data_IF_859840669059
#
_entry.id   IF_859840669059
#
_cell.length_a   1.000
_cell.length_b   1.000
_cell.length_c   1.000
_cell.angle_alpha   90.00
_cell.angle_beta   90.00
_cell.angle_gamma   90.00
#
_symmetry.space_group_name_H-M   'P 1'
#
loop_
_entity.id
_entity.type
_entity.pdbx_description
1 polymer ?
#
# COMPACT_ATOMS: atom_id res chain seq x y z
N UNK A 1 -3.84 -46.74 6.84
CA UNK A 1 -2.54 -46.32 6.35
C UNK A 1 -2.03 -46.20 4.92
N UNK A 2 -3.73 -46.18 4.24
CA UNK A 2 -3.14 -44.76 2.92
C UNK A 2 -3.25 -44.02 3.11
N UNK A 3 -3.24 -43.23 3.78
CA UNK A 3 -2.86 -41.44 3.84
C UNK A 3 -0.99 -41.41 4.10
N UNK A 4 -0.52 -42.35 4.60
CA UNK A 4 0.70 -42.02 5.02
C UNK A 4 1.77 -42.02 3.45
N UNK A 5 1.57 -42.85 2.48
CA UNK A 5 1.97 -43.01 1.66
C UNK A 5 2.09 -42.23 0.11
N UNK A 6 0.85 -40.71 0.39
CA UNK A 6 0.47 -39.86 -0.21
C UNK A 6 1.18 -38.78 -0.02
N UNK A 7 1.87 -38.54 1.23
CA UNK A 7 2.09 -37.61 1.59
C UNK A 7 3.88 -37.73 1.17
N UNK A 8 4.77 -39.25 1.52
CA UNK A 8 5.81 -39.31 0.87
C UNK A 8 6.54 -40.01 -0.33
N UNK A 9 5.31 -39.91 -1.35
CA UNK A 9 5.60 -40.41 -3.36
C UNK A 9 5.33 -38.53 -3.36
N UNK A 10 4.46 -36.98 -2.76
CA UNK A 10 4.80 -36.16 -3.29
C UNK A 10 6.31 -35.27 -2.69
N UNK A 11 6.72 -35.45 -2.25
CA UNK A 11 7.86 -35.39 -1.76
C UNK A 11 9.09 -36.08 -2.31
N UNK A 12 9.12 -37.49 -2.59
CA UNK A 12 10.03 -37.82 -4.13
C UNK A 12 9.82 -37.03 -4.98
N UNK A 13 8.25 -36.56 -5.97
CA UNK A 13 8.31 -35.99 -6.98
C UNK A 13 8.75 -34.60 -7.05
N UNK A 14 8.76 -33.89 -5.68
CA UNK A 14 9.55 -32.72 -6.06
C UNK A 14 10.81 -32.60 -6.27
N UNK A 15 12.24 -33.71 -5.86
CA UNK A 15 13.04 -33.67 -5.51
C UNK A 15 13.72 -34.02 -6.68
N UNK A 16 13.00 -34.16 -8.05
CA UNK A 16 13.62 -34.91 -9.61
C UNK A 16 13.83 -33.27 -10.22
N UNK A 17 13.33 -32.33 -10.33
CA UNK A 17 13.89 -31.16 -11.00
C UNK A 17 14.71 -30.46 -10.00
N UNK A 18 15.90 -30.80 -9.79
CA UNK A 18 16.97 -30.18 -9.56
C UNK A 18 17.35 -29.37 -10.60
N UNK A 19 17.40 -27.89 -10.59
CA UNK A 19 18.25 -27.01 -11.73
C UNK A 19 19.81 -27.44 -11.44
N UNK A 20 20.81 -27.04 -12.21
CA UNK A 20 21.60 -27.40 -12.26
C UNK A 20 22.90 -26.47 -11.19
N UNK A 21 23.70 -26.35 -11.16
CA UNK A 21 24.35 -25.50 -10.52
C UNK A 21 24.74 -24.00 -10.87
N UNK A 22 23.93 -23.57 -10.21
CA UNK A 22 24.11 -21.81 -10.36
C UNK A 22 24.05 -21.70 -8.94
N UNK A 23 24.68 -21.17 -8.19
CA UNK A 23 24.46 -20.53 -6.77
C UNK A 23 23.34 -19.99 -6.75
N UNK A 24 22.39 -19.43 -6.80
CA UNK A 24 21.77 -19.21 -6.66
C UNK A 24 21.33 -17.92 -5.52
N UNK A 25 22.23 -16.75 -5.72
CA UNK A 25 22.69 -15.74 -5.04
C UNK A 25 21.35 -14.91 -4.62
N UNK A 26 21.26 -15.28 -3.65
CA UNK A 26 19.84 -14.57 -2.74
C UNK A 26 19.99 -13.12 -2.55
N UNK A 27 18.97 -12.35 -3.33
CA UNK A 27 18.72 -11.22 -3.50
C UNK A 27 18.89 -10.21 -2.12
N UNK A 28 20.04 -9.36 -1.48
CA UNK A 28 19.49 -8.67 -0.29
C UNK A 28 18.39 -8.52 0.43
N UNK A 29 17.61 -8.84 1.46
CA UNK A 29 16.67 -7.96 1.86
C UNK A 29 15.72 -7.10 1.41
N UNK A 30 15.12 -6.49 0.89
CA UNK A 30 14.55 -4.76 1.28
C UNK A 30 13.75 -4.92 2.44
N UNK A 31 13.92 -3.70 3.04
CA UNK A 31 13.49 -3.55 4.50
C UNK A 31 12.42 -2.41 4.29
N UNK A 32 10.99 -3.01 4.99
CA UNK A 32 9.85 -2.76 4.56
C UNK A 32 9.60 -2.11 5.99
N UNK A 33 9.12 -1.10 6.20
CA UNK A 33 8.59 -0.23 7.43
C UNK A 33 6.92 -0.53 7.21
N UNK A 34 6.35 -0.62 7.84
CA UNK A 34 4.72 -0.48 8.00
C UNK A 34 4.20 -0.15 9.17
N UNK A 35 3.55 1.03 9.35
CA UNK A 35 2.74 1.71 10.40
C UNK A 35 1.59 1.61 10.44
N UNK A 36 0.74 1.61 11.77
CA UNK A 36 -0.41 0.62 11.89
C UNK A 36 -0.58 -0.37 11.50
N UNK A 37 0.42 -1.40 11.37
CA UNK A 37 0.44 -2.70 10.63
C UNK A 37 -0.53 -3.69 11.73
N UNK A 38 -1.09 -3.53 12.68
CA UNK A 38 -1.95 -4.40 13.73
C UNK A 38 -3.48 -3.74 12.76
N UNK A 39 -3.72 -2.59 12.14
CA UNK A 39 -5.00 -2.42 11.61
C UNK A 39 -5.67 -2.75 10.37
N UNK A 40 -6.68 -2.79 9.91
CA UNK A 40 -7.40 -3.32 8.88
C UNK A 40 -6.58 -3.10 7.22
N UNK A 41 -6.05 -1.93 7.48
CA UNK A 41 -5.07 -1.91 5.75
C UNK A 41 -3.66 -2.64 6.52
N UNK A 42 -2.90 -2.29 7.39
CA UNK A 42 -1.84 -2.71 7.42
C UNK A 42 -1.65 -4.58 7.68
N UNK A 43 -2.65 -5.19 8.26
CA UNK A 43 -3.16 -6.53 8.02
C UNK A 43 -3.53 -7.21 6.80
N UNK A 44 -3.77 -6.17 5.95
CA UNK A 44 -4.41 -6.92 4.60
C UNK A 44 -3.03 -6.10 3.61
N UNK A 45 -2.20 -5.70 3.58
CA UNK A 45 -0.54 -5.10 3.06
C UNK A 45 0.06 -6.56 3.52
N UNK A 46 0.53 -6.66 4.80
CA UNK A 46 1.61 -7.11 5.31
C UNK A 46 1.60 -8.82 4.47
N UNK A 47 1.08 -9.99 4.98
CA UNK A 47 0.84 -11.05 4.01
C UNK A 47 0.64 -10.80 2.36
N UNK A 48 0.63 -9.43 1.74
CA UNK A 48 1.06 -9.58 0.58
C UNK A 48 2.47 -8.87 0.17
N UNK A 49 2.67 -8.47 0.57
CA UNK A 49 4.31 -7.65 0.99
C UNK A 49 5.07 -9.17 1.32
N UNK A 50 4.84 -9.84 2.01
CA UNK A 50 5.49 -10.95 2.13
C UNK A 50 5.35 -12.14 1.53
N UNK A 51 4.58 -12.11 0.56
CA UNK A 51 4.00 -13.27 -0.37
C UNK A 51 5.09 -12.70 -1.47
N UNK A 52 5.44 -11.21 -1.57
CA UNK A 52 6.22 -11.25 -3.02
C UNK A 52 5.10 -10.52 -4.01
N UNK A 53 3.78 -9.83 -3.50
CA UNK A 53 3.14 -9.18 -4.95
C UNK A 53 3.75 -7.77 -4.78
N UNK A 54 4.68 -7.24 -4.02
CA UNK A 54 5.12 -5.70 -3.89
C UNK A 54 6.05 -5.63 -4.78
N UNK A 55 7.10 -6.51 -4.42
CA UNK A 55 8.71 -6.35 -5.12
C UNK A 55 8.75 -7.29 -6.12
N UNK A 56 8.15 -8.41 -6.17
CA UNK A 56 8.41 -9.51 -7.29
C UNK A 56 8.46 -10.67 -6.51
N UNK A 57 8.78 -12.39 -7.21
CA UNK A 57 8.38 -13.25 -6.78
C UNK A 57 9.94 -14.05 -6.08
N UNK A 58 11.30 -13.40 -6.04
CA UNK A 58 12.68 -13.40 -5.84
C UNK A 58 13.29 -12.68 -5.44
N UNK A 59 12.28 -11.55 -4.29
CA UNK A 59 12.89 -10.24 -3.82
C UNK A 59 12.56 -10.41 -2.40
N UNK A 60 13.63 -10.99 -0.87
CA UNK A 60 13.32 -11.29 0.25
C UNK A 60 13.14 -10.03 0.67
N UNK A 61 12.16 -9.91 2.47
CA UNK A 61 12.10 -8.99 2.62
C UNK A 61 11.92 -8.97 3.90
N UNK A 62 12.36 -7.76 5.07
CA UNK A 62 12.55 -7.64 6.32
C UNK A 62 11.43 -6.63 6.17
N UNK A 63 10.38 -7.32 7.21
CA UNK A 63 9.00 -6.00 7.91
C UNK A 63 9.61 -5.62 9.30
N UNK A 64 9.09 -4.01 9.06
CA UNK A 64 9.46 -3.39 10.40
C UNK A 64 8.04 -2.91 10.65
N UNK A 65 7.64 -3.71 12.03
CA UNK A 65 5.96 -3.23 12.37
C UNK A 65 5.94 -2.41 13.22
N UNK A 66 5.82 -0.88 12.84
CA UNK A 66 5.44 0.15 13.80
C UNK A 66 4.05 0.10 14.67
N UNK A 67 3.43 0.21 15.32
CA UNK A 67 2.24 0.94 16.37
C UNK A 67 2.68 1.25 17.53
N UNK A 68 1.18 1.41 17.88
CA UNK A 68 1.04 2.54 19.35
C UNK A 68 1.45 1.56 20.24
N UNK A 69 2.04 1.72 21.51
CA UNK A 69 2.25 1.00 22.81
C UNK A 69 1.17 -0.11 22.66
N UNK A 70 -0.33 0.07 23.30
CA UNK A 70 -1.12 -0.60 23.60
C UNK A 70 -1.66 -1.09 22.28
N UNK A 71 -1.11 -1.45 21.39
CA UNK A 71 -1.51 -2.27 20.12
C UNK A 71 -0.66 -3.64 20.04
N UNK A 72 0.74 -3.07 20.55
CA UNK A 72 2.01 -4.02 20.44
C UNK A 72 1.36 -5.53 20.61
N UNK A 73 0.40 -5.86 21.67
CA UNK A 73 0.44 -7.68 21.83
C UNK A 73 -0.81 -8.10 20.56
N UNK A 74 -1.37 -6.68 19.55
CA UNK A 74 -2.14 -7.18 18.42
C UNK A 74 -1.38 -7.58 17.02
N UNK A 75 -0.14 -6.42 17.52
CA UNK A 75 1.35 -6.80 16.08
C UNK A 75 1.64 -8.41 16.47
N UNK A 76 1.64 -8.67 18.01
CA UNK A 76 2.73 -10.67 17.72
C UNK A 76 1.87 -11.24 17.52
N UNK A 77 0.01 -10.85 17.39
CA UNK A 77 -0.25 -11.78 16.33
C UNK A 77 -0.77 -11.94 15.07
N UNK A 78 -0.37 -10.49 14.26
CA UNK A 78 0.08 -10.42 13.12
C UNK A 78 1.43 -11.36 12.74
N UNK A 79 2.04 -10.95 13.80
CA UNK A 79 3.66 -12.18 13.14
C UNK A 79 3.43 -13.05 13.76
N UNK A 80 2.64 -13.76 14.42
CA UNK A 80 2.45 -15.35 14.33
C UNK A 80 1.34 -15.92 13.69
N UNK A 81 0.52 -15.01 12.81
CA UNK A 81 0.08 -15.54 11.41
C UNK A 81 0.69 -15.37 10.43
N UNK A 82 1.72 -14.54 9.75
CA UNK A 82 2.94 -14.21 9.02
C UNK A 82 3.83 -15.22 9.15
N UNK A 83 4.46 -15.62 10.73
CA UNK A 83 5.40 -16.82 10.47
C UNK A 83 4.05 -18.52 10.30
N UNK A 84 3.00 -18.51 10.51
CA UNK A 84 2.08 -19.51 10.01
C UNK A 84 1.79 -19.87 8.55
N UNK A 85 2.28 -18.54 7.40
CA UNK A 85 1.78 -18.82 6.39
C UNK A 85 2.95 -19.50 5.88
N UNK A 86 4.16 -19.20 6.88
CA UNK A 86 5.57 -19.46 5.89
C UNK A 86 6.53 -19.33 4.80
N UNK A 87 6.02 -18.08 4.64
CA UNK A 87 6.50 -17.01 3.43
C UNK A 87 8.26 -17.55 3.02
N UNK A 88 8.22 -17.88 1.96
CA UNK A 88 9.53 -18.26 1.35
C UNK A 88 11.05 -17.06 1.47
N UNK A 89 9.85 -15.66 1.18
CA UNK A 89 10.31 -14.74 1.19
C UNK A 89 10.53 -13.56 1.86
N UNK A 90 9.97 -14.02 2.92
CA UNK A 90 9.66 -13.36 4.98
C UNK A 90 11.31 -13.59 5.24
N UNK A 91 12.41 -12.77 5.48
CA UNK A 91 13.90 -13.28 6.09
C UNK A 91 13.69 -12.89 7.66
N UNK A 92 12.41 -12.22 8.03
CA UNK A 92 13.05 -11.67 9.46
C UNK A 92 11.72 -10.50 9.87
N UNK A 93 11.56 -10.37 10.84
CA UNK A 93 10.53 -9.12 11.38
C UNK A 93 10.67 -8.63 12.93
N UNK A 94 10.48 -7.01 12.94
CA UNK A 94 10.76 -6.35 13.83
C UNK A 94 9.05 -5.98 14.16
N UNK A 95 8.76 -5.58 15.59
CA UNK A 95 7.93 -5.37 15.94
C UNK A 95 8.19 -4.49 17.33
N UNK A 96 7.84 -3.00 16.71
CA UNK A 96 7.85 -1.75 17.69
C UNK A 96 7.04 -0.83 17.92
N UNK A 97 7.15 0.09 19.12
CA UNK A 97 6.58 1.59 19.06
C UNK A 97 7.53 2.41 19.48
N UNK A 98 8.66 2.24 18.79
CA UNK A 98 9.82 3.23 18.54
C UNK A 98 10.15 3.52 17.45
N UNK A 99 9.50 4.79 16.50
CA UNK A 99 9.93 5.05 15.01
C UNK A 99 11.20 4.91 14.57
N UNK A 100 12.33 4.91 15.47
CA UNK A 100 13.88 5.21 14.89
C UNK A 100 14.39 3.44 14.90
N UNK A 101 13.49 3.05 15.40
CA UNK A 101 14.05 0.88 15.65
C UNK A 101 12.82 0.87 14.20
N UNK A 102 12.11 1.50 14.09
CA UNK A 102 10.97 0.68 13.22
C UNK A 102 11.53 1.20 11.71
N UNK A 103 11.93 2.25 11.85
CA UNK A 103 12.78 3.06 10.23
C UNK A 103 14.12 2.56 10.11
N UNK A 104 14.92 1.86 10.73
CA UNK A 104 16.35 2.05 10.84
C UNK A 104 16.72 0.87 9.77
N UNK A 105 17.74 1.79 8.57
CA UNK A 105 18.16 1.86 7.30
C UNK A 105 16.85 0.58 6.49
N UNK A 106 15.50 1.31 6.93
CA UNK A 106 13.92 1.24 6.17
C UNK A 106 14.78 1.57 4.44
N UNK A 107 13.78 0.80 3.20
CA UNK A 107 14.49 1.03 1.91
C UNK A 107 13.10 1.71 1.51
N UNK A 108 12.01 0.90 2.53
CA UNK A 108 10.48 1.54 1.83
C UNK A 108 9.87 1.64 3.26
N UNK A 109 9.12 3.04 3.59
CA UNK A 109 8.24 3.20 4.25
C UNK A 109 6.80 3.46 3.89
N UNK A 110 6.02 2.64 4.13
CA UNK A 110 4.18 2.71 4.11
C UNK A 110 3.57 3.44 5.62
N UNK A 111 3.72 4.45 5.88
CA UNK A 111 2.62 5.01 6.43
C UNK A 111 1.47 5.38 6.85
N UNK A 112 1.01 3.93 7.19
CA UNK A 112 -0.83 3.94 6.95
C UNK A 112 -1.36 4.57 8.41
N UNK A 113 -0.43 4.13 9.59
CA UNK A 113 -1.00 4.71 11.07
C UNK A 113 -1.88 6.06 10.91
N UNK A 114 -2.25 6.51 11.10
CA UNK A 114 -3.24 7.55 11.88
C UNK A 114 -4.08 7.75 12.50
N UNK A 115 -4.54 9.10 12.74
CA UNK A 115 -5.42 9.19 13.85
C UNK A 115 -7.01 9.49 13.07
N UNK A 116 -8.04 8.33 13.26
CA UNK A 116 -9.34 8.60 12.70
C UNK A 116 -9.83 9.83 13.42
N UNK A 117 -11.04 10.68 12.70
CA UNK A 117 -11.93 11.02 13.07
C UNK A 117 -12.63 10.40 13.98
N UNK A 118 -12.92 10.86 15.10
CA UNK A 118 -14.17 10.58 15.92
C UNK A 118 -15.14 11.64 16.26
N UNK A 119 -16.24 10.93 16.68
CA UNK A 119 -17.59 11.84 17.03
C UNK A 119 -17.32 12.77 17.75
N UNK A 120 -17.83 14.20 17.03
CA UNK A 120 -17.55 14.95 17.64
C UNK A 120 -15.95 15.95 17.99
N UNK A 121 -15.29 15.18 17.03
CA UNK A 121 -13.90 15.81 16.53
C UNK A 121 -14.06 17.09 15.57
N UNK A 122 -13.38 18.14 15.65
CA UNK A 122 -13.47 19.56 15.30
C UNK A 122 -12.20 19.04 13.69
N UNK A 123 -12.67 19.47 12.42
CA UNK A 123 -11.59 19.51 11.57
C UNK A 123 -9.98 19.58 11.83
N UNK A 124 -10.08 20.80 12.58
CA UNK A 124 -8.62 21.36 13.44
C UNK A 124 -7.43 20.24 14.22
N UNK A 125 -8.80 20.03 15.42
CA UNK A 125 -8.07 18.67 16.08
C UNK A 125 -7.36 17.67 15.39
N UNK A 126 -8.30 17.53 14.36
CA UNK A 126 -7.57 15.73 14.09
C UNK A 126 -6.50 16.17 12.95
N UNK A 127 -6.72 17.53 12.32
CA UNK A 127 -4.98 18.08 12.06
C UNK A 127 -4.02 18.28 12.99
N UNK A 128 -4.18 18.34 13.71
CA UNK A 128 -3.04 18.58 15.07
C UNK A 128 -2.42 16.92 15.35
N UNK A 129 -3.51 16.61 15.71
CA UNK A 129 -3.27 15.22 16.17
C UNK A 129 -1.98 14.60 15.43
N UNK A 130 -2.54 14.34 13.58
CA UNK A 130 -2.15 13.75 12.79
C UNK A 130 -1.04 14.58 12.41
N UNK A 131 -0.56 15.78 12.75
CA UNK A 131 0.56 16.48 12.33
C UNK A 131 1.34 16.14 13.14
N UNK A 132 1.46 16.04 14.93
CA UNK A 132 2.58 15.27 15.55
C UNK A 132 2.90 13.95 15.00
N UNK A 133 1.96 13.14 14.71
CA UNK A 133 2.67 11.82 14.88
C UNK A 133 3.21 11.88 13.01
N UNK A 134 3.10 12.71 12.43
CA UNK A 134 3.81 12.62 10.95
C UNK A 134 5.30 13.51 10.94
N UNK A 135 5.32 14.62 11.97
CA UNK A 135 6.34 15.13 12.55
C UNK A 135 7.28 13.91 13.71
N UNK A 136 6.99 13.43 13.62
CA UNK A 136 7.91 11.98 14.87
C UNK A 136 8.25 11.29 13.95
N UNK A 137 7.89 10.66 12.78
CA UNK A 137 8.19 9.75 12.05
C UNK A 137 8.58 10.76 10.60
N UNK A 138 8.32 11.23 10.67
CA UNK A 138 9.48 12.15 9.63
C UNK A 138 10.38 12.53 10.35
N UNK A 139 10.52 13.06 11.10
CA UNK A 139 12.33 13.32 12.05
C UNK A 139 13.05 11.70 12.29
N UNK A 140 12.27 10.82 12.61
CA UNK A 140 12.31 9.77 12.60
C UNK A 140 13.29 9.16 11.08
N UNK A 141 12.48 9.00 10.29
CA UNK A 141 13.05 9.02 8.78
C UNK A 141 14.50 9.72 8.61
N UNK A 142 14.23 10.47 8.70
CA UNK A 142 15.18 11.42 8.51
C UNK A 142 16.94 11.12 8.92
N UNK A 143 16.86 10.79 10.42
CA UNK A 143 17.87 9.97 11.67
C UNK A 143 17.85 8.83 10.77
N UNK A 144 17.25 7.89 10.55
CA UNK A 144 17.68 6.35 10.22
C UNK A 144 17.63 5.62 9.23
N UNK A 145 16.46 5.91 8.43
CA UNK A 145 16.49 5.75 7.11
C UNK A 145 17.38 5.66 6.17
N UNK A 146 17.46 4.65 5.22
CA UNK A 146 18.54 4.37 3.81
C UNK A 146 18.13 5.89 3.28
N UNK A 147 19.18 6.49 2.61
CA UNK A 147 18.80 8.26 2.23
C UNK A 147 17.97 8.05 0.77
N UNK A 148 17.99 6.73 -0.02
CA UNK A 148 16.90 6.71 -0.98
C UNK A 148 15.45 5.86 -1.09
N UNK A 149 15.33 5.91 0.66
CA UNK A 149 13.72 5.70 0.98
C UNK A 149 12.65 6.11 0.79
N UNK A 150 11.74 5.30 -0.03
CA UNK A 150 10.33 5.55 -0.60
C UNK A 150 9.84 5.65 0.29
N UNK A 151 9.14 6.69 0.80
CA UNK A 151 7.70 6.77 1.98
C UNK A 151 6.60 7.26 0.92
N UNK A 152 6.00 6.32 1.19
CA UNK A 152 4.30 6.40 0.68
C UNK A 152 3.43 6.55 1.93
N UNK A 153 2.86 8.19 2.45
CA UNK A 153 1.51 8.15 2.99
C UNK A 153 0.49 7.62 2.70
N UNK A 154 -0.33 6.98 3.37
CA UNK A 154 -1.73 6.49 3.07
C UNK A 154 -2.87 6.86 4.36
N UNK A 155 -2.39 7.42 5.68
CA UNK A 155 -3.07 7.78 6.68
C UNK A 155 -3.58 8.95 6.38
N UNK A 156 -5.15 9.31 6.51
CA UNK A 156 -5.75 10.52 5.99
C UNK A 156 -5.25 11.52 6.98
N UNK A 157 -5.32 12.42 6.40
CA UNK A 157 -5.36 13.20 5.07
C UNK A 157 -4.36 13.11 4.30
N UNK A 158 -3.74 12.26 3.54
CA UNK A 158 -2.58 11.85 3.09
C UNK A 158 -1.46 13.00 2.38
N UNK A 159 -2.36 13.65 1.39
CA UNK A 159 -0.96 14.84 1.16
C UNK A 159 -0.54 15.61 2.18
N UNK A 160 -1.43 16.19 2.49
CA UNK A 160 -1.11 17.09 4.21
C UNK A 160 -0.05 16.30 5.25
N UNK A 161 -0.23 15.20 5.52
CA UNK A 161 0.36 14.39 6.31
C UNK A 161 1.75 14.04 5.25
N UNK A 162 2.07 13.65 4.00
CA UNK A 162 3.13 13.49 3.51
C UNK A 162 4.15 15.25 3.49
N UNK A 163 3.41 15.72 3.19
CA UNK A 163 3.85 17.30 3.26
C UNK A 163 4.60 17.30 4.71
N UNK A 164 3.79 17.27 5.74
CA UNK A 164 4.44 17.71 7.15
C UNK A 164 5.58 16.43 7.29
N UNK A 165 5.59 15.05 6.85
CA UNK A 165 6.08 13.92 6.83
C UNK A 165 7.69 14.33 5.85
N UNK A 166 8.04 15.15 5.08
CA UNK A 166 8.79 15.30 4.47
C UNK A 166 9.16 16.62 5.01
N UNK A 167 8.66 17.90 5.35
CA UNK A 167 8.99 19.02 5.85
C UNK A 167 9.74 18.15 7.30
N UNK A 168 9.87 17.75 7.67
CA UNK A 168 9.94 16.98 8.73
C UNK A 168 11.35 16.13 8.85
N UNK A 169 11.92 16.04 7.82
CA UNK A 169 13.00 14.86 7.05
C UNK A 169 13.73 15.58 5.91
N UNK A 170 14.45 16.83 6.96
CA UNK A 170 14.91 18.11 5.63
C UNK A 170 16.15 17.39 4.69
N UNK A 171 16.98 16.27 5.58
CA UNK A 171 18.09 15.77 4.51
C UNK A 171 17.65 14.90 3.59
N UNK A 172 16.67 14.20 3.70
CA UNK A 172 15.87 13.26 2.95
C UNK A 172 15.77 14.02 1.45
N UNK A 173 15.55 13.92 0.48
CA UNK A 173 15.09 13.77 -0.74
C UNK A 173 13.52 14.54 -0.69
N UNK A 174 12.75 15.36 -1.49
CA UNK A 174 11.33 15.23 -1.38
C UNK A 174 10.54 14.75 -2.27
N UNK A 175 11.60 13.84 -3.37
CA UNK A 175 11.15 13.06 -4.81
C UNK A 175 10.88 11.77 -3.72
N UNK A 176 11.57 11.73 -2.70
CA UNK A 176 11.23 10.35 -1.80
C UNK A 176 9.59 10.21 -0.87
N UNK A 177 9.23 11.30 -1.05
CA UNK A 177 7.92 11.55 -0.39
C UNK A 177 6.46 11.24 -1.16
N UNK A 178 5.45 10.86 -0.88
CA UNK A 178 4.82 10.30 -2.06
C UNK A 178 3.18 10.03 -0.91
N UNK A 179 1.75 10.61 -1.41
CA UNK A 179 0.67 10.62 -0.91
C UNK A 179 0.11 9.79 -1.89
N UNK A 180 -1.21 8.48 -1.30
CA UNK A 180 -1.21 7.72 -2.08
C UNK A 180 -2.76 8.46 -2.37
N UNK A 181 -2.71 8.62 -3.84
CA UNK A 181 -3.94 8.37 -4.96
C UNK A 181 -4.05 7.44 -5.46
N UNK A 182 -3.59 6.46 -5.13
CA UNK A 182 -3.08 4.95 -6.45
C UNK A 182 -4.91 4.09 -6.23
N UNK A 183 -5.35 4.46 -5.14
CA UNK A 183 -7.16 3.96 -4.91
C UNK A 183 -8.07 4.71 -5.91
N UNK A 184 -7.82 5.72 -6.04
CA UNK A 184 -9.12 6.85 -6.93
C UNK A 184 -8.61 6.10 -7.87
N UNK A 185 -7.25 6.49 -8.32
CA UNK A 185 -6.70 5.92 -9.30
C UNK A 185 -7.34 4.37 -10.29
N UNK A 186 -7.21 3.30 -9.43
CA UNK A 186 -7.67 2.09 -9.23
C UNK A 186 -9.34 1.86 -9.58
N UNK A 187 -10.22 2.95 -8.53
CA UNK A 187 -11.41 3.31 -8.52
C UNK A 187 -11.70 3.59 -10.19
N UNK A 188 -11.27 5.34 -10.91
CA UNK A 188 -11.32 5.16 -12.40
C UNK A 188 -11.15 4.71 -12.72
N UNK A 189 -9.87 3.19 -12.92
CA UNK A 189 -9.37 2.74 -14.18
C UNK A 189 -10.85 1.45 -14.40
N UNK A 190 -11.86 1.32 -12.90
CA UNK A 190 -12.02 -0.14 -12.94
C UNK A 190 -13.68 0.51 -13.61
N UNK A 191 -13.69 1.78 -13.51
CA UNK A 191 -15.41 2.35 -13.95
C UNK A 191 -15.15 2.20 -15.72
N UNK A 192 -13.73 2.94 -15.96
CA UNK A 192 -13.38 2.83 -17.80
C UNK A 192 -13.48 1.21 -17.87
N UNK A 193 -12.72 0.62 -17.47
CA UNK A 193 -13.12 -0.64 -18.12
C UNK A 193 -14.39 -1.00 -18.05
N UNK A 194 -15.38 -0.94 -17.33
CA UNK A 194 -16.87 -1.45 -17.14
C UNK A 194 -17.78 -0.31 -18.16
N UNK A 195 -17.23 0.95 -18.69
CA UNK A 195 -18.06 1.49 -19.48
C UNK A 195 -17.45 1.31 -20.67
N UNK A 196 -16.46 0.64 -21.24
CA UNK A 196 -15.93 0.25 -22.19
C UNK A 196 -16.30 -0.93 -22.80
N UNK A 197 -16.11 -1.55 -21.64
CA UNK A 197 -16.15 -3.31 -22.17
C UNK A 197 -14.65 -4.02 -21.95
N UNK A 198 -13.96 -3.03 -21.82
CA UNK A 198 -12.45 -3.67 -22.12
C UNK A 198 -11.48 -3.91 -20.84
N UNK A 199 -10.06 -4.36 -20.64
CA UNK A 199 -9.68 -4.79 -19.30
C UNK A 199 -9.32 -4.03 -18.21
N UNK A 200 -8.82 -3.91 -17.81
CA UNK A 200 -8.33 -2.69 -16.94
C UNK A 200 -6.90 -2.39 -17.21
N UNK A 201 -6.30 -3.81 -17.42
CA UNK A 201 -5.02 -4.13 -17.49
C UNK A 201 -4.74 -3.07 -18.93
N UNK A 202 -5.17 -2.92 -19.41
CA UNK A 202 -5.27 -2.17 -21.14
C UNK A 202 -5.24 -0.69 -21.35
N UNK A 203 -5.51 -0.40 -20.04
CA UNK A 203 -5.49 1.19 -19.32
C UNK A 203 -4.48 1.67 -19.44
N UNK A 204 -3.93 2.61 -20.20
CA UNK A 204 -2.66 3.46 -19.86
C UNK A 204 -2.87 5.27 -19.78
N UNK A 205 -2.30 5.95 -19.29
CA UNK A 205 -2.15 7.21 -18.97
C UNK A 205 -3.38 7.90 -18.72
N UNK A 206 -4.05 7.13 -17.55
CA UNK A 206 -4.85 7.57 -16.55
C UNK A 206 -4.36 8.19 -15.73
N UNK A 207 -4.91 9.75 -15.03
CA UNK A 207 -4.51 10.63 -14.34
C UNK A 207 -5.62 10.87 -12.83
N UNK A 208 -5.51 11.11 -12.03
CA UNK A 208 -5.69 11.55 -10.64
C UNK A 208 -4.98 13.00 -10.48
N UNK A 209 -5.75 14.07 -10.21
CA UNK A 209 -5.09 15.31 -10.12
C UNK A 209 -5.77 15.87 -8.83
N UNK A 210 -5.41 16.44 -8.16
CA UNK A 210 -5.35 16.88 -6.85
C UNK A 210 -5.36 16.13 -5.70
N UNK A 211 -5.90 16.75 -4.32
CA UNK A 211 -5.52 15.88 -2.95
C UNK A 211 -6.77 14.44 -3.49
N UNK A 212 -6.15 13.97 -1.88
CA UNK A 212 -6.94 12.61 -1.49
C UNK A 212 -8.44 13.07 -1.37
N UNK A 213 -9.20 13.81 -1.88
CA UNK A 213 -10.59 14.63 -1.49
C UNK A 213 -12.08 14.31 -2.38
N UNK A 214 -13.13 14.65 -2.40
CA UNK A 214 -13.94 14.35 -3.27
C UNK A 214 -13.66 15.72 -4.28
N UNK A 215 -12.66 16.75 -4.09
CA UNK A 215 -12.71 17.63 -5.15
C UNK A 215 -11.74 16.92 -6.37
N UNK A 216 -10.75 16.04 -5.78
CA UNK A 216 -9.87 15.24 -6.83
C UNK A 216 -10.68 15.09 -8.04
N UNK A 217 -9.85 15.04 -9.37
CA UNK A 217 -10.46 14.83 -10.70
C UNK A 217 -9.73 14.03 -11.07
N UNK A 218 -10.11 12.62 -11.53
CA UNK A 218 -10.12 11.58 -12.66
C UNK A 218 -10.49 11.96 -14.34
N UNK A 219 -9.15 11.98 -14.80
CA UNK A 219 -8.80 12.35 -16.06
C UNK A 219 -8.52 11.41 -16.88
N UNK A 220 -9.43 11.07 -17.77
CA UNK A 220 -9.39 10.30 -18.93
C UNK A 220 -8.94 10.59 -20.57
N UNK A 221 -8.93 12.28 -20.18
CA UNK A 221 -9.14 12.83 -21.27
C UNK A 221 -7.75 12.31 -22.66
N UNK A 222 -6.72 12.37 -21.81
CA UNK A 222 -5.50 11.40 -22.72
C UNK A 222 -5.26 9.84 -22.61
N UNK A 223 -6.14 8.64 -21.48
CA UNK A 223 -5.65 8.15 -21.42
C UNK A 223 -6.19 7.23 -22.55
N UNK A 224 -5.39 5.87 -22.57
CA UNK A 224 -5.60 5.12 -23.67
C UNK A 224 -6.17 3.96 -23.65
N UNK A 225 -6.67 2.71 -24.47
CA UNK A 225 -7.36 1.51 -24.02
C UNK A 225 -7.28 0.79 -24.53
N UNK A 226 -6.07 -0.22 -24.57
CA UNK A 226 -5.49 -1.07 -25.99
C UNK A 226 -5.21 -0.31 -27.01
N UNK A 227 -4.72 1.40 -26.82
CA UNK A 227 -4.26 1.91 -27.88
C UNK A 227 -5.37 3.02 -28.53
N UNK A 228 -6.65 2.92 -28.27
CA UNK A 228 -7.80 3.37 -28.02
C UNK A 228 -7.92 4.90 -28.08
N UNK A 229 -8.25 6.01 -27.93
CA UNK A 229 -7.99 7.16 -27.36
C UNK A 229 -9.97 6.94 -26.78
N UNK A 230 -9.83 6.38 -24.91
CA UNK A 230 -10.92 6.44 -23.87
C UNK A 230 -11.70 7.73 -24.07
N UNK A 231 -11.31 8.52 -24.00
CA UNK A 231 -12.32 9.91 -24.68
C UNK A 231 -13.25 9.54 -25.94
N UNK A 232 -12.92 9.23 -27.11
CA UNK A 232 -13.73 9.05 -28.07
C UNK A 232 -14.42 7.77 -28.24
N UNK A 233 -13.49 6.66 -27.59
CA UNK A 233 -14.50 5.99 -27.34
C UNK A 233 -16.29 5.88 -26.30
N UNK A 234 -15.97 6.93 -25.07
CA UNK A 234 -16.61 6.95 -24.02
C UNK A 234 -18.09 8.05 -25.16
N UNK A 235 -17.11 9.00 -25.14
CA UNK A 235 -17.90 10.56 -26.20
C UNK A 235 -18.92 10.80 -25.49
N UNK A 236 -19.11 10.72 -24.17
CA UNK A 236 -20.20 10.70 -23.59
C UNK A 236 -19.98 11.57 -21.72
N UNK A 237 -20.02 13.16 -21.98
CA UNK A 237 -19.83 13.98 -21.07
C UNK A 237 -20.93 14.33 -20.24
N UNK A 238 -22.22 13.41 -20.98
CA UNK A 238 -22.91 13.67 -19.27
C UNK A 238 -22.56 12.37 -18.09
N UNK A 239 -22.23 11.27 -18.93
CA UNK A 239 -21.51 10.44 -18.12
C UNK A 239 -20.53 10.45 -16.98
N UNK A 240 -19.62 11.72 -17.55
CA UNK A 240 -18.56 11.78 -17.36
C UNK A 240 -18.66 12.65 -16.30
N UNK A 241 -19.83 13.58 -15.78
CA UNK A 241 -19.76 14.57 -15.32
C UNK A 241 -20.85 14.14 -14.17
N UNK A 242 -22.25 13.45 -14.39
CA UNK A 242 -22.72 12.72 -13.51
C UNK A 242 -22.74 11.13 -13.10
N UNK A 243 -21.93 10.79 -13.62
CA UNK A 243 -21.93 9.33 -13.44
C UNK A 243 -20.33 8.76 -12.49
N UNK A 244 -19.80 8.94 -14.44
CA UNK A 244 -18.18 8.87 -13.56
C UNK A 244 -17.37 9.46 -12.50
N UNK A 245 -17.29 10.93 -12.49
CA UNK A 245 -16.46 11.75 -11.34
C UNK A 245 -17.46 11.19 -10.35
N UNK A 246 -18.59 11.67 -10.32
CA UNK A 246 -19.23 11.71 -8.49
C UNK A 246 -19.12 9.86 -8.08
N UNK A 247 -19.30 9.40 -9.20
CA UNK A 247 -18.82 7.68 -8.23
C UNK A 247 -17.50 7.33 -8.09
N UNK A 248 -16.52 7.88 -8.91
CA UNK A 248 -14.85 7.63 -8.31
C UNK A 248 -15.25 8.89 -7.48
N UNK A 249 -14.90 9.61 -7.28
CA UNK A 249 -14.83 10.53 -5.72
C UNK A 249 -15.67 10.29 -4.33
N UNK A 250 -16.98 9.79 -4.57
CA UNK A 250 -17.57 9.58 -3.74
C UNK A 250 -17.79 7.62 -2.90
N UNK A 251 -16.88 6.71 -4.07
CA UNK A 251 -16.86 5.56 -3.57
C UNK A 251 -16.32 5.23 -2.27
N UNK A 252 -15.21 5.61 -1.12
CA UNK A 252 -15.03 5.90 -0.05
C UNK A 252 -16.47 5.84 1.19
N UNK A 253 -17.49 6.90 0.88
CA UNK A 253 -18.08 6.64 1.50
C UNK A 253 -19.66 5.38 1.22
N UNK A 254 -19.74 4.99 -0.36
CA UNK A 254 -20.84 4.13 -0.54
C UNK A 254 -20.00 3.00 -0.31
N UNK A 255 -19.05 2.75 0.44
CA UNK A 255 -18.00 1.46 0.90
C UNK A 255 -18.61 1.23 2.40
N UNK A 256 -18.34 2.58 3.35
CA UNK A 256 -18.79 2.55 4.64
C UNK A 256 -20.07 2.44 4.76
N UNK A 257 -21.27 3.06 4.09
CA UNK A 257 -22.44 2.82 3.81
C UNK A 257 -23.02 1.63 3.89
N UNK A 258 -22.02 0.59 2.79
CA UNK A 258 -22.30 -1.25 2.08
C UNK A 258 -22.10 -1.60 3.76
N UNK A 259 -20.71 -1.46 3.99
CA UNK A 259 -19.91 -2.50 4.68
C UNK A 259 -20.16 -2.30 6.32
N UNK A 260 -19.87 -1.20 6.43
CA UNK A 260 -19.99 -0.44 7.85
C UNK A 260 -18.54 -0.11 8.42
N UNK A 261 -17.44 -0.03 7.68
CA UNK A 261 -16.28 -0.03 7.92
C UNK A 261 -15.44 0.64 6.33
N UNK A 262 -14.65 0.92 6.55
CA UNK A 262 -13.92 1.47 5.36
C UNK A 262 -12.91 0.93 4.31
N UNK A 263 -12.65 0.95 3.89
CA UNK A 263 -11.60 0.70 2.31
C UNK A 263 -10.58 -0.05 2.94
N UNK A 264 -10.33 -1.36 2.95
CA UNK A 264 -8.79 -1.61 3.55
C UNK A 264 -8.18 -2.62 2.51
N UNK A 265 -8.68 -3.61 2.48
CA UNK A 265 -8.28 -4.57 0.81
C UNK A 265 -7.63 -3.68 0.06
N UNK A 266 -8.55 -3.10 -0.53
CA UNK A 266 -8.56 -2.07 -1.83
C UNK A 266 -7.31 -1.39 -1.65
N UNK A 267 -7.25 -0.20 -0.51
CA UNK A 267 -6.21 0.47 0.23
C UNK A 267 -5.02 -0.51 0.02
N UNK A 268 -5.01 -1.23 0.55
CA UNK A 268 -3.93 -2.29 0.78
C UNK A 268 -3.20 -2.72 -0.81
N UNK A 269 -4.12 -3.12 -1.56
CA UNK A 269 -3.84 -3.19 -3.06
C UNK A 269 -3.41 -2.09 -4.31
N UNK A 270 -4.12 -0.49 -3.48
CA UNK A 270 -3.35 0.67 -4.06
C UNK A 270 -1.91 0.99 -3.75
N UNK A 271 -1.75 0.44 -2.40
CA UNK A 271 -0.67 0.68 -1.48
C UNK A 271 0.71 -0.03 -2.21
N UNK A 272 0.17 -1.39 -2.96
CA UNK A 272 1.26 -2.33 -3.48
C UNK A 272 1.55 -1.47 -4.80
N UNK A 273 0.09 -1.41 -5.78
CA UNK A 273 0.61 -1.01 -6.90
C UNK A 273 1.52 0.14 -6.86
N UNK A 274 0.98 0.88 -6.07
CA UNK A 274 1.82 2.44 -5.85
C UNK A 274 3.36 2.22 -5.70
N UNK A 275 3.93 1.08 -5.06
CA UNK A 275 5.40 0.93 -5.06
C UNK A 275 5.71 0.55 -5.80
N UNK A 276 5.16 -1.02 -6.11
CA UNK A 276 5.77 -1.41 -7.54
C UNK A 276 6.05 -1.21 -8.76
N UNK A 277 5.42 0.01 -9.10
CA UNK A 277 5.20 0.67 -10.39
C UNK A 277 6.60 2.42 -9.81
N UNK A 278 6.35 2.62 -8.90
CA UNK A 278 7.72 3.32 -8.29
C UNK A 278 9.29 3.03 -8.04
N UNK A 279 9.51 1.74 -7.55
CA UNK A 279 10.74 0.93 -7.96
C UNK A 279 11.18 0.35 -8.78
#
# INVERSE_FOLDING_TARGET
FTIFNAITQCRLLCLQSQPTNGELVMKKPVRVAVTGAAGQIGYALLFRIASGEMLGKDQPVILQLLDLPQAQNAVKGVMMELQDCAFPLLDSMIATDNPEVAFKDADIAILVGARPRGPGMERADLLQANAQIFTVQGAALNKVASRDVKVLVVGNPANTNAYIAMKSAPDLPAKNFTAMLRLDHNRAASQLAEKTGKAVRDIEKLCVWGNHSPTMYADYRFATIGGESVKDLINDQDWNANVFLPTVGKRGAAIIEARGLSSAASAANAAIDHIRDWV
#
